data_IF_279483029489
#
_entry.id   IF_279483029489
#
_cell.length_a   1.000
_cell.length_b   1.000
_cell.length_c   1.000
_cell.angle_alpha   90.00
_cell.angle_beta   90.00
_cell.angle_gamma   90.00
#
_symmetry.space_group_name_H-M   'P 1'
#
loop_
_entity.id
_entity.type
_entity.pdbx_description
1 polymer ?
#
# COMPACT_ATOMS: atom_id res chain seq x y z
N UNK A 1 2.18 6.29 40.25
CA UNK A 1 1.80 5.22 41.41
C UNK A 1 1.16 4.66 40.76
N UNK A 2 1.43 3.09 40.33
CA UNK A 2 0.81 1.72 40.28
C UNK A 2 -0.65 1.99 40.88
N UNK A 3 -1.76 0.97 40.37
CA UNK A 3 -3.00 1.16 40.87
C UNK A 3 -2.68 0.45 41.89
N UNK A 4 -3.06 0.10 43.03
CA UNK A 4 -2.93 -0.66 44.06
C UNK A 4 -3.93 -2.31 43.34
N UNK A 5 -3.23 -3.04 44.10
CA UNK A 5 -3.22 -4.29 43.71
C UNK A 5 -2.17 -4.97 42.39
N UNK A 6 -1.69 -4.06 41.66
CA UNK A 6 0.10 -4.55 40.57
C UNK A 6 1.21 -4.89 41.59
N UNK A 7 1.67 -6.11 41.12
CA UNK A 7 2.73 -6.66 41.41
C UNK A 7 4.06 -5.92 40.87
N UNK A 8 4.73 -5.70 41.12
CA UNK A 8 6.25 -5.06 40.28
C UNK A 8 7.09 -6.34 39.60
N UNK A 9 6.74 -7.38 40.01
CA UNK A 9 7.28 -8.44 39.21
C UNK A 9 6.55 -9.88 39.71
N UNK A 10 6.54 -11.10 38.80
CA UNK A 10 5.47 -11.98 38.63
C UNK A 10 6.68 -13.28 38.39
N UNK A 11 6.80 -14.33 39.06
CA UNK A 11 7.57 -15.06 38.23
C UNK A 11 6.80 -16.55 38.75
N UNK A 12 6.81 -17.01 36.96
CA UNK A 12 6.11 -18.28 37.02
C UNK A 12 6.84 -18.93 36.88
N UNK A 13 6.87 -20.63 37.33
CA UNK A 13 7.14 -21.63 36.83
C UNK A 13 6.71 -22.54 35.81
N UNK A 14 7.75 -22.64 34.65
CA UNK A 14 7.11 -23.87 33.60
C UNK A 14 6.16 -23.20 32.54
N UNK A 15 6.32 -21.93 32.64
CA UNK A 15 5.50 -20.57 31.36
C UNK A 15 6.05 -20.58 30.34
N UNK A 16 5.71 -21.02 29.34
CA UNK A 16 6.36 -20.56 27.96
C UNK A 16 6.67 -19.05 27.78
N UNK A 17 7.15 -18.88 27.01
CA UNK A 17 7.69 -16.76 26.86
C UNK A 17 6.42 -16.31 26.27
N UNK A 18 6.36 -15.05 26.94
CA UNK A 18 5.08 -14.18 27.08
C UNK A 18 5.04 -13.32 26.09
N UNK A 19 6.27 -13.59 25.33
CA UNK A 19 6.21 -12.70 24.24
C UNK A 19 6.57 -13.35 22.82
N UNK A 20 6.35 -13.08 21.50
CA UNK A 20 7.23 -13.35 20.57
C UNK A 20 8.24 -12.66 19.92
N UNK A 21 8.82 -13.00 18.99
CA UNK A 21 10.14 -12.40 18.21
C UNK A 21 9.60 -12.66 17.04
N UNK A 22 8.84 -11.64 16.33
CA UNK A 22 9.14 -11.81 14.67
C UNK A 22 10.36 -11.40 13.76
N UNK A 23 10.92 -12.12 13.33
CA UNK A 23 11.74 -11.53 12.22
C UNK A 23 11.30 -12.61 10.71
N UNK A 24 11.44 -10.53 9.58
CA UNK A 24 11.40 -10.97 8.45
C UNK A 24 12.06 -12.10 7.89
N UNK A 25 11.19 -13.30 6.84
CA UNK A 25 12.22 -14.02 6.21
C UNK A 25 13.77 -13.80 5.59
N UNK A 26 13.35 -12.65 5.23
CA UNK A 26 15.62 -11.67 4.78
C UNK A 26 16.14 -12.27 5.90
N UNK A 27 17.17 -12.79 5.50
CA UNK A 27 18.46 -12.84 6.13
C UNK A 27 19.36 -12.43 5.99
N UNK A 28 19.63 -11.98 7.21
CA UNK A 28 20.72 -11.21 8.07
C UNK A 28 21.98 -11.19 7.49
N UNK A 29 22.99 -11.25 6.63
CA UNK A 29 24.22 -11.36 6.10
C UNK A 29 25.50 -10.56 6.59
N UNK A 30 24.85 -9.51 7.15
CA UNK A 30 26.53 -8.19 7.82
C UNK A 30 26.24 -8.81 9.38
N UNK A 31 25.68 -9.43 9.63
CA UNK A 31 25.94 -9.58 10.88
C UNK A 31 25.61 -11.11 12.02
N UNK A 32 26.25 -12.22 12.13
CA UNK A 32 25.49 -13.33 12.58
C UNK A 32 25.30 -13.55 13.83
N UNK A 33 25.02 -11.96 14.06
CA UNK A 33 24.43 -12.18 15.71
C UNK A 33 22.63 -12.37 15.94
N UNK A 34 22.53 -12.55 17.20
CA UNK A 34 21.47 -13.76 17.00
C UNK A 34 20.28 -13.26 16.93
N UNK A 35 19.57 -13.74 15.87
CA UNK A 35 17.94 -14.37 15.73
C UNK A 35 16.85 -12.55 15.23
N UNK A 36 18.07 -11.28 15.08
CA UNK A 36 17.27 -10.16 14.69
C UNK A 36 17.67 -10.58 12.84
N UNK A 37 16.12 -10.05 12.20
CA UNK A 37 16.45 -10.20 11.07
C UNK A 37 16.55 -8.69 10.15
N UNK A 38 16.16 -8.98 8.68
CA UNK A 38 16.81 -7.62 8.48
C UNK A 38 14.91 -6.97 7.99
N UNK A 39 15.54 -5.76 7.80
CA UNK A 39 14.57 -4.88 7.46
C UNK A 39 13.90 -5.46 5.60
N UNK A 40 12.68 -5.18 5.41
CA UNK A 40 11.88 -5.58 4.25
C UNK A 40 12.86 -4.53 3.17
N UNK A 41 13.37 -3.74 3.43
CA UNK A 41 13.14 -2.44 2.63
C UNK A 41 14.82 -2.05 2.87
N UNK A 42 15.90 -3.33 3.61
CA UNK A 42 17.15 -2.92 3.83
C UNK A 42 17.73 -2.81 2.27
N UNK A 43 17.63 -3.48 1.53
CA UNK A 43 18.23 -3.60 0.04
C UNK A 43 17.67 -2.61 -0.88
N UNK A 44 16.16 -1.74 -0.31
CA UNK A 44 15.90 -0.92 -0.69
C UNK A 44 16.35 0.77 -0.82
N UNK A 45 17.28 0.60 0.46
CA UNK A 45 17.39 2.41 0.86
C UNK A 45 18.04 3.22 -0.31
N UNK A 46 19.10 2.98 -1.66
CA UNK A 46 19.67 3.73 -2.26
C UNK A 46 18.18 3.96 -3.47
N UNK A 47 17.13 2.62 -3.73
CA UNK A 47 16.20 3.24 -4.60
C UNK A 47 15.11 4.36 -3.69
N UNK A 48 14.56 3.99 -2.43
CA UNK A 48 14.10 4.87 -1.85
C UNK A 48 14.25 6.74 -1.36
N UNK A 49 16.21 6.59 -1.59
CA UNK A 49 16.71 7.94 -1.78
C UNK A 49 16.23 8.66 -3.02
N UNK A 50 16.05 7.68 -3.95
CA UNK A 50 16.04 8.16 -5.72
C UNK A 50 14.36 8.46 -5.63
N UNK A 51 13.16 8.02 -4.83
CA UNK A 51 12.12 8.36 -5.01
C UNK A 51 11.66 9.42 -4.49
N UNK A 52 12.89 9.86 -2.86
CA UNK A 52 13.19 11.37 -2.61
C UNK A 52 12.95 12.30 -3.36
N UNK A 53 14.09 11.57 -4.17
CA UNK A 53 14.95 12.87 -5.27
C UNK A 53 13.86 13.40 -6.69
N UNK A 54 13.50 12.27 -6.90
CA UNK A 54 12.19 12.29 -7.73
C UNK A 54 11.42 13.18 -7.48
N UNK A 55 10.62 13.03 -6.03
CA UNK A 55 9.67 13.73 -5.84
C UNK A 55 9.79 15.17 -5.23
N UNK A 56 10.87 15.70 -4.82
CA UNK A 56 11.79 16.86 -4.62
C UNK A 56 11.54 17.70 -6.03
N UNK A 57 12.54 16.89 -6.89
CA UNK A 57 12.74 17.47 -7.73
C UNK A 57 11.22 17.69 -9.00
N UNK A 58 10.38 16.97 -8.98
CA UNK A 58 8.80 17.44 -9.38
C UNK A 58 8.03 18.27 -8.60
N UNK A 59 8.45 18.71 -7.14
CA UNK A 59 7.82 19.85 -5.81
C UNK A 59 8.66 20.93 -6.58
N UNK A 60 10.26 20.68 -6.54
CA UNK A 60 10.74 22.17 -7.30
C UNK A 60 10.56 22.78 -8.51
N UNK A 61 10.16 22.08 -9.19
CA UNK A 61 10.20 22.04 -10.89
C UNK A 61 8.43 22.63 -10.68
N UNK A 62 7.60 22.43 -10.09
CA UNK A 62 6.39 23.42 -9.75
C UNK A 62 6.39 24.66 -8.99
N UNK A 63 7.55 24.54 -8.29
CA UNK A 63 7.57 25.62 -7.66
C UNK A 63 8.48 26.67 -8.25
N UNK A 64 9.69 26.17 -8.96
CA UNK A 64 10.52 27.38 -9.83
C UNK A 64 9.77 27.58 -10.77
N UNK A 65 8.98 26.52 -12.04
CA UNK A 65 8.04 26.58 -12.96
C UNK A 65 7.44 27.93 -12.92
N UNK A 66 6.61 28.26 -12.19
CA UNK A 66 5.95 29.48 -11.77
C UNK A 66 6.04 30.63 -13.08
N UNK A 67 5.32 30.91 -13.64
CA UNK A 67 5.22 32.47 -14.24
C UNK A 67 6.05 33.54 -13.39
N UNK A 68 7.16 34.16 -13.92
CA UNK A 68 7.75 35.20 -13.78
C UNK A 68 8.10 36.15 -14.65
N UNK A 69 8.60 37.85 -14.15
CA UNK A 69 8.07 38.48 -14.91
C UNK A 69 9.40 39.27 -14.46
N UNK A 70 10.80 39.11 -14.94
CA UNK A 70 11.82 40.40 -14.88
C UNK A 70 11.45 41.43 -15.76
N UNK A 71 11.41 42.88 -14.71
CA UNK A 71 11.04 44.06 -15.18
C UNK A 71 12.53 45.39 -15.08
N UNK A 72 12.92 45.83 -15.73
CA UNK A 72 13.92 46.90 -15.08
C UNK A 72 13.25 47.74 -14.03
N UNK A 73 14.69 48.12 -12.86
CA UNK A 73 14.12 48.90 -12.21
C UNK A 73 13.28 50.09 -12.41
N UNK A 74 14.23 50.79 -13.65
CA UNK A 74 12.92 52.43 -14.18
C UNK A 74 11.43 52.06 -14.36
N UNK A 75 10.51 50.84 -14.22
CA UNK A 75 9.83 50.63 -14.33
C UNK A 75 8.88 50.98 -13.43
N UNK A 76 9.81 51.04 -11.78
CA UNK A 76 9.08 50.56 -10.72
C UNK A 76 8.47 52.20 -10.68
N UNK A 77 7.64 52.68 -9.65
CA UNK A 77 7.29 54.03 -8.78
C UNK A 77 8.17 53.82 -7.86
N UNK A 78 9.04 54.88 -7.22
CA UNK A 78 10.07 55.43 -6.48
C UNK A 78 9.07 56.10 -5.64
N UNK A 79 9.16 55.80 -3.99
CA UNK A 79 8.87 56.17 -3.71
C UNK A 79 10.09 56.73 -2.25
N UNK A 80 10.25 57.70 -1.52
CA UNK A 80 11.19 58.18 -0.78
C UNK A 80 10.69 57.52 0.54
N UNK A 81 11.10 56.95 1.41
CA UNK A 81 10.63 56.28 2.33
C UNK A 81 11.15 57.57 3.36
N UNK A 82 10.64 56.85 4.51
CA UNK A 82 10.66 58.35 6.09
C UNK A 82 12.12 58.51 6.54
N UNK A 83 13.05 57.46 6.31
CA UNK A 83 14.53 57.17 6.01
C UNK A 83 14.92 57.81 5.21
N UNK A 84 14.69 58.91 4.22
CA UNK A 84 14.95 59.54 2.89
C UNK A 84 15.39 58.14 1.77
N UNK A 85 15.15 57.68 1.78
CA UNK A 85 15.74 56.06 1.03
C UNK A 85 14.73 56.23 -0.11
N UNK A 86 14.96 56.06 -1.05
CA UNK A 86 14.31 55.66 -2.35
C UNK A 86 14.08 54.15 -2.34
N UNK A 87 12.40 53.48 -2.14
CA UNK A 87 11.80 52.30 -2.58
C UNK A 87 11.62 52.17 -3.25
N UNK A 88 11.67 51.17 -4.38
CA UNK A 88 10.70 50.51 -5.46
C UNK A 88 9.72 49.86 -5.00
N UNK A 89 8.95 50.64 -5.38
CA UNK A 89 7.47 49.85 -5.52
C UNK A 89 7.11 48.73 -6.91
N UNK A 90 7.35 47.50 -7.09
CA UNK A 90 6.72 46.52 -8.15
C UNK A 90 5.51 47.07 -8.31
N UNK A 91 4.95 47.41 -9.67
CA UNK A 91 3.74 47.20 -10.52
C UNK A 91 2.75 46.54 -9.82
N UNK A 92 1.56 46.98 -9.32
CA UNK A 92 0.52 46.27 -8.63
C UNK A 92 0.63 44.55 -8.35
N UNK A 93 1.00 44.50 -7.05
CA UNK A 93 0.48 43.16 -6.48
C UNK A 93 -0.31 42.00 -6.82
N UNK A 94 0.52 41.19 -6.80
CA UNK A 94 0.42 39.91 -7.18
C UNK A 94 1.33 39.03 -6.42
N UNK A 95 1.41 38.70 -5.12
CA UNK A 95 2.91 37.64 -4.53
C UNK A 95 4.49 38.36 -5.13
N UNK A 96 5.14 38.75 -3.91
CA UNK A 96 6.28 39.27 -4.26
C UNK A 96 7.12 38.31 -4.99
N UNK A 97 6.67 36.92 -4.69
CA UNK A 97 7.51 36.59 -5.82
C UNK A 97 7.29 36.13 -7.55
N UNK A 98 6.46 37.11 -8.20
CA UNK A 98 6.34 36.75 -9.40
C UNK A 98 6.82 37.91 -10.34
N UNK A 99 7.10 38.71 -9.79
CA UNK A 99 8.11 39.99 -10.23
C UNK A 99 9.37 40.08 -9.76
N UNK A 100 10.51 39.98 -10.58
CA UNK A 100 12.13 40.28 -9.99
C UNK A 100 12.42 41.59 -10.81
N UNK A 101 12.84 42.80 -9.92
CA UNK A 101 13.90 43.63 -10.33
C UNK A 101 15.40 43.06 -11.02
N UNK A 102 15.21 43.86 -12.15
CA UNK A 102 17.09 44.05 -13.07
C UNK A 102 17.19 44.78 -12.25
N UNK A 103 18.74 45.33 -12.02
CA UNK A 103 19.72 46.16 -12.07
C UNK A 103 19.55 47.06 -12.77
N UNK A 104 18.74 48.15 -13.69
CA UNK A 104 19.04 48.40 -14.73
C UNK A 104 20.62 48.94 -15.33
N UNK A 105 21.13 49.04 -16.18
CA UNK A 105 22.04 49.37 -16.92
C UNK A 105 22.19 50.63 -17.17
N UNK A 106 23.59 50.98 -16.43
CA UNK A 106 24.11 52.51 -16.03
C UNK A 106 24.46 52.60 -17.75
N UNK A 107 24.18 53.77 -18.33
CA UNK A 107 25.21 54.30 -19.68
C UNK A 107 24.50 53.35 -20.91
N UNK A 108 23.77 52.38 -21.18
CA UNK A 108 22.72 52.69 -22.65
C UNK A 108 21.98 53.63 -22.76
N UNK A 109 22.32 54.49 -23.81
CA UNK A 109 21.63 55.64 -24.82
C UNK A 109 20.00 54.94 -25.02
N UNK A 110 19.87 53.65 -25.84
CA UNK A 110 18.87 52.76 -26.19
C UNK A 110 17.73 52.38 -24.72
N UNK A 111 16.92 53.77 -24.69
CA UNK A 111 15.69 53.10 -23.87
C UNK A 111 14.60 52.48 -24.89
N UNK A 112 15.15 50.80 -24.70
CA UNK A 112 14.25 50.33 -24.61
C UNK A 112 14.33 49.46 -23.27
N UNK A 113 13.20 50.08 -22.20
CA UNK A 113 12.42 49.51 -21.28
C UNK A 113 11.93 47.80 -21.58
N UNK A 114 13.24 46.75 -20.92
CA UNK A 114 12.77 45.63 -20.94
C UNK A 114 12.21 44.87 -20.20
N UNK A 115 11.19 44.52 -20.08
CA UNK A 115 10.84 43.04 -19.64
C UNK A 115 10.65 41.96 -20.06
N UNK A 116 10.82 40.54 -19.44
CA UNK A 116 11.41 39.72 -19.57
C UNK A 116 10.04 38.57 -19.21
N UNK A 117 9.10 37.59 -19.80
CA UNK A 117 8.38 36.80 -19.03
C UNK A 117 9.03 35.39 -19.22
N UNK A 118 9.17 35.30 -18.17
CA UNK A 118 9.73 33.55 -18.09
C UNK A 118 8.24 32.43 -17.50
N UNK A 119 7.91 32.21 -18.77
CA UNK A 119 6.72 31.10 -18.60
C UNK A 119 7.25 29.82 -19.03
N UNK A 120 8.31 28.92 -18.34
CA UNK A 120 8.53 27.75 -18.69
C UNK A 120 7.77 27.01 -18.88
N UNK A 121 7.67 25.27 -20.26
CA UNK A 121 6.63 24.61 -19.91
C UNK A 121 6.97 24.05 -18.84
N UNK A 122 5.75 23.25 -17.81
CA UNK A 122 6.24 22.27 -16.56
C UNK A 122 6.70 21.05 -17.30
N UNK A 123 7.48 20.62 -16.85
CA UNK A 123 7.76 18.65 -17.08
C UNK A 123 7.36 17.78 -16.07
N UNK A 124 5.87 17.90 -15.85
CA UNK A 124 5.03 17.20 -15.07
C UNK A 124 4.91 15.90 -15.92
N UNK A 125 5.05 15.32 -16.93
CA UNK A 125 4.69 14.06 -17.23
C UNK A 125 6.19 13.79 -17.01
N UNK A 126 7.68 14.31 -17.50
CA UNK A 126 8.50 13.43 -17.47
C UNK A 126 8.77 13.25 -15.52
N UNK A 127 8.81 14.16 -14.64
CA UNK A 127 8.54 14.18 -13.67
C UNK A 127 7.58 12.73 -12.67
N UNK A 128 6.29 12.83 -13.37
CA UNK A 128 5.47 11.85 -13.10
C UNK A 128 5.96 10.51 -13.44
N UNK A 129 6.58 10.93 -14.54
CA UNK A 129 7.44 8.82 -14.58
C UNK A 129 8.91 8.92 -14.07
N UNK A 130 9.38 9.78 -13.65
CA UNK A 130 10.71 9.49 -12.80
C UNK A 130 9.88 9.23 -11.64
N UNK A 131 9.35 9.89 -11.19
CA UNK A 131 8.85 9.43 -10.08
C UNK A 131 8.15 7.82 -10.03
N UNK A 132 7.32 7.45 -10.66
CA UNK A 132 6.50 6.28 -10.90
C UNK A 132 8.10 5.29 -11.69
N UNK A 133 8.71 5.00 -12.08
CA UNK A 133 10.41 4.25 -12.39
C UNK A 133 10.91 3.77 -10.56
N UNK A 134 11.01 5.19 -10.05
CA UNK A 134 11.75 5.16 -8.87
C UNK A 134 10.58 4.46 -8.01
N UNK A 135 9.51 4.43 -7.57
CA UNK A 135 9.08 3.52 -7.01
C UNK A 135 8.54 2.46 -7.51
N UNK A 136 8.43 1.76 -9.09
CA UNK A 136 8.62 0.56 -9.27
C UNK A 136 9.88 -0.48 -8.84
N UNK A 137 11.18 0.64 -9.22
CA UNK A 137 12.39 0.14 -8.87
C UNK A 137 12.21 -0.23 -7.10
N UNK A 138 12.04 0.53 -6.08
CA UNK A 138 11.82 0.31 -5.17
C UNK A 138 11.20 -0.69 -4.57
N UNK A 139 9.74 -1.02 -4.69
CA UNK A 139 9.01 -2.10 -5.21
C UNK A 139 9.63 -3.50 -5.36
N UNK A 140 10.08 -3.21 -6.45
CA UNK A 140 10.69 -4.53 -6.82
C UNK A 140 11.76 -5.37 -5.53
N UNK A 141 12.73 -4.51 -6.15
CA UNK A 141 13.79 -4.74 -4.55
C UNK A 141 13.32 -4.80 -3.49
N UNK A 142 12.22 -4.35 -2.97
CA UNK A 142 11.27 -4.60 -1.47
C UNK A 142 10.68 -6.33 -1.82
N UNK A 143 10.61 -6.62 -3.36
CA UNK A 143 10.01 -7.72 -3.24
C UNK A 143 8.34 -8.15 -3.17
N UNK A 144 8.06 -6.66 -3.71
CA UNK A 144 6.41 -6.76 -3.97
C UNK A 144 6.31 -6.51 -5.26
N UNK A 145 7.22 -6.83 -6.29
CA UNK A 145 6.63 -6.73 -7.50
C UNK A 145 7.15 -5.42 -8.47
N UNK A 146 6.94 -5.17 -9.74
CA UNK A 146 6.43 -4.03 -10.65
C UNK A 146 5.21 -3.88 -10.44
N UNK A 147 5.23 -2.30 -10.33
CA UNK A 147 3.83 -1.56 -10.62
C UNK A 147 2.70 -1.64 -9.73
N UNK A 148 3.08 -2.38 -7.95
CA UNK A 148 2.83 -2.77 -6.83
C UNK A 148 1.63 -1.15 -6.53
N UNK A 149 3.18 0.19 -7.03
CA UNK A 149 2.17 2.02 -6.73
C UNK A 149 2.34 2.21 -7.94
N UNK A 150 1.26 1.97 -8.63
CA UNK A 150 1.52 2.61 -10.21
C UNK A 150 -0.18 3.70 -9.80
N UNK A 151 0.31 4.89 -10.21
CA UNK A 151 -0.98 5.93 -9.88
C UNK A 151 -2.30 6.13 -11.20
N UNK A 152 -1.58 5.60 -12.38
CA UNK A 152 -2.57 4.94 -13.59
C UNK A 152 -3.47 3.98 -13.38
N UNK A 153 -4.33 3.90 -13.20
CA UNK A 153 -5.44 3.05 -13.24
C UNK A 153 -5.54 2.56 -14.42
N UNK A 154 -4.33 2.18 -14.75
CA UNK A 154 -4.52 2.12 -16.34
C UNK A 154 -5.04 0.11 -16.69
N UNK A 155 -6.44 0.52 -17.12
CA UNK A 155 -6.51 -1.05 -17.86
C UNK A 155 -5.98 -2.37 -17.58
N UNK A 156 -6.51 -2.97 -16.63
CA UNK A 156 -6.56 -4.62 -16.13
C UNK A 156 -6.98 -5.27 -17.34
N UNK A 157 -6.02 -5.54 -18.32
CA UNK A 157 -6.63 -6.26 -19.71
C UNK A 157 -7.45 -7.69 -18.90
N UNK A 158 -6.64 -8.45 -18.38
CA UNK A 158 -7.03 -9.83 -17.82
C UNK A 158 -7.14 -10.28 -16.62
N UNK A 159 -7.82 -11.22 -16.17
CA UNK A 159 -7.64 -11.90 -14.78
C UNK A 159 -5.99 -12.09 -14.66
N UNK A 160 -5.45 -13.19 -15.76
CA UNK A 160 -4.51 -13.80 -15.93
C UNK A 160 -3.49 -12.42 -15.62
N UNK A 161 -3.06 -11.75 -16.13
CA UNK A 161 -2.33 -10.90 -16.48
C UNK A 161 -2.12 -9.94 -14.83
N UNK A 162 -3.59 -9.68 -14.37
CA UNK A 162 -3.46 -8.88 -12.69
C UNK A 162 -2.71 -9.82 -11.92
N UNK A 163 -3.42 -11.24 -12.01
CA UNK A 163 -2.35 -12.45 -11.39
C UNK A 163 -1.25 -12.72 -11.37
N UNK A 164 -0.74 -12.64 -12.57
CA UNK A 164 0.80 -12.66 -13.03
C UNK A 164 1.58 -11.64 -12.12
N UNK A 165 1.15 -10.27 -12.41
CA UNK A 165 1.61 -8.82 -11.68
C UNK A 165 1.61 -9.26 -10.11
N UNK A 166 0.77 -10.01 -9.64
CA UNK A 166 1.21 -10.22 -8.08
C UNK A 166 1.82 -11.21 -7.84
N UNK A 167 2.18 -11.83 -8.12
CA UNK A 167 3.03 -13.31 -8.31
C UNK A 167 4.09 -13.01 -7.21
N UNK A 168 5.11 -12.16 -8.07
CA UNK A 168 6.08 -11.85 -6.06
C UNK A 168 5.71 -11.67 -5.18
N UNK A 169 4.38 -10.37 -4.84
CA UNK A 169 4.01 -9.64 -4.05
C UNK A 169 3.50 -11.62 -2.83
N UNK A 170 2.60 -11.95 -3.83
CA UNK A 170 2.14 -13.23 -3.33
C UNK A 170 3.70 -14.28 -2.49
N UNK A 171 4.49 -14.48 -3.33
CA UNK A 171 5.75 -15.02 -2.91
C UNK A 171 6.07 -14.50 -1.25
N UNK A 172 6.52 -13.02 -2.03
CA UNK A 172 6.99 -12.35 -0.70
C UNK A 172 6.11 -12.39 0.66
N UNK A 173 4.94 -12.07 0.45
CA UNK A 173 3.69 -12.79 1.75
C UNK A 173 3.84 -13.95 1.92
N UNK A 174 3.96 -14.92 1.57
CA UNK A 174 3.86 -17.06 1.49
C UNK A 174 5.17 -16.68 2.38
N UNK A 175 6.78 -16.34 2.03
CA UNK A 175 7.78 -16.14 2.95
C UNK A 175 7.79 -15.84 4.57
N UNK A 176 7.16 -14.86 4.31
CA UNK A 176 6.64 -14.06 5.78
C UNK A 176 5.79 -14.67 6.79
N UNK A 177 4.77 -15.26 6.34
CA UNK A 177 3.85 -16.16 6.74
C UNK A 177 4.38 -17.24 7.74
N UNK A 178 5.47 -17.81 7.06
CA UNK A 178 5.74 -19.10 8.24
C UNK A 178 6.41 -18.15 9.53
N UNK A 179 7.19 -17.29 9.38
CA UNK A 179 7.71 -17.00 11.03
C UNK A 179 6.32 -16.08 12.02
N UNK A 180 5.58 -16.05 10.94
CA UNK A 180 4.75 -14.93 11.64
C UNK A 180 3.45 -15.95 12.60
N UNK A 181 3.03 -17.21 11.79
CA UNK A 181 2.49 -18.39 12.49
C UNK A 181 3.58 -19.06 13.31
N UNK A 182 5.09 -18.88 13.39
CA UNK A 182 5.53 -19.56 14.17
C UNK A 182 5.21 -18.50 16.03
N UNK A 183 5.67 -17.14 15.93
CA UNK A 183 5.25 -16.55 16.40
C UNK A 183 4.18 -16.25 17.22
N UNK A 184 2.61 -16.51 16.49
CA UNK A 184 1.54 -16.78 16.78
C UNK A 184 1.25 -17.76 17.13
N UNK A 185 1.65 -18.90 16.73
CA UNK A 185 1.82 -20.24 18.03
C UNK A 185 2.23 -19.95 19.29
N UNK A 186 3.07 -19.25 19.53
CA UNK A 186 3.51 -19.07 20.30
C UNK A 186 3.25 -18.41 21.75
N UNK A 187 2.76 -17.11 21.10
CA UNK A 187 1.27 -16.18 21.70
C UNK A 187 0.55 -17.18 22.37
N UNK A 188 -0.09 -17.33 21.53
CA UNK A 188 -1.58 -18.48 21.78
C UNK A 188 -1.28 -19.57 22.78
N UNK A 189 0.16 -20.33 22.57
CA UNK A 189 0.11 -21.16 23.80
C UNK A 189 0.56 -20.62 25.05
N UNK A 190 1.09 -19.20 25.16
CA UNK A 190 1.47 -18.70 26.20
C UNK A 190 -0.04 -18.05 26.93
N UNK A 191 -0.97 -17.71 26.22
CA UNK A 191 -2.62 -17.55 25.97
C UNK A 191 -3.14 -18.66 26.94
N UNK A 192 -3.08 -19.64 26.44
CA UNK A 192 -3.70 -21.23 27.03
C UNK A 192 -3.32 -21.46 28.02
N UNK A 193 -1.78 -21.85 28.45
CA UNK A 193 -1.02 -21.96 29.34
C UNK A 193 -1.97 -20.80 30.98
N UNK A 194 -1.70 -19.60 29.85
CA UNK A 194 -2.69 -18.66 31.63
C UNK A 194 -3.61 -18.67 31.78
N UNK A 195 -4.15 -19.18 30.76
CA UNK A 195 -5.75 -19.62 31.00
C UNK A 195 -5.91 -21.04 32.20
N UNK A 196 -5.20 -21.96 31.47
CA UNK A 196 -5.54 -22.99 32.40
C UNK A 196 -4.69 -22.74 34.29
N UNK A 197 -3.47 -22.38 34.08
CA UNK A 197 -2.96 -22.19 35.15
C UNK A 197 -3.02 -20.72 36.07
N UNK A 198 -3.50 -19.75 35.59
CA UNK A 198 -3.80 -18.76 36.54
C UNK A 198 -5.17 -17.93 36.54
N UNK A 199 -5.88 -18.56 34.90
CA UNK A 199 -7.05 -18.17 35.54
C UNK A 199 -8.34 -19.48 35.59
N UNK A 200 -7.63 -20.65 35.71
CA UNK A 200 -8.56 -22.09 36.21
C UNK A 200 -9.38 -22.49 35.18
N UNK A 201 -9.10 -21.86 34.24
CA UNK A 201 -9.86 -22.13 32.67
C UNK A 201 -10.02 -23.36 31.99
N UNK A 202 -11.21 -24.30 31.80
CA UNK A 202 -10.25 -25.80 31.45
C UNK A 202 -10.32 -25.96 30.35
N UNK A 203 -9.10 -25.29 30.26
CA UNK A 203 -8.37 -25.40 28.17
C UNK A 203 -7.01 -26.52 28.53
N UNK A 204 -6.94 -26.82 27.61
CA UNK A 204 -5.62 -28.01 27.20
C UNK A 204 -4.41 -27.13 26.49
N UNK A 205 -3.58 -26.66 26.82
CA UNK A 205 -2.14 -25.68 26.61
C UNK A 205 -1.48 -26.60 24.72
N UNK A 206 -2.06 -27.45 25.17
CA UNK A 206 -1.31 -28.66 24.14
C UNK A 206 -1.97 -28.71 23.15
N UNK A 207 -2.95 -28.39 22.86
CA UNK A 207 -3.69 -28.31 21.92
C UNK A 207 -3.20 -28.04 20.34
N UNK A 208 -3.67 -28.49 19.48
CA UNK A 208 -3.17 -28.21 18.18
C UNK A 208 -3.41 -26.74 17.70
N UNK A 209 -2.97 -25.98 17.79
CA UNK A 209 -2.98 -24.58 16.83
C UNK A 209 -2.49 -24.70 15.29
N UNK A 210 -3.63 -24.28 14.36
CA UNK A 210 -3.14 -24.18 13.08
C UNK A 210 -4.20 -22.72 12.92
N UNK A 211 -3.27 -21.58 12.04
CA UNK A 211 -3.71 -20.65 11.65
C UNK A 211 -3.45 -20.79 10.01
N UNK A 212 -4.89 -20.41 9.70
CA UNK A 212 -5.56 -20.13 8.54
C UNK A 212 -5.62 -19.12 7.69
N UNK A 213 -4.53 -18.83 7.06
CA UNK A 213 -4.40 -17.38 6.08
C UNK A 213 -5.59 -17.43 5.33
N UNK A 214 -5.87 -16.14 4.79
CA UNK A 214 -6.95 -15.62 3.97
C UNK A 214 -6.23 -14.96 2.60
N UNK A 215 -5.88 -15.79 1.67
CA UNK A 215 -5.77 -15.75 0.43
C UNK A 215 -6.08 -15.10 -0.57
N UNK A 216 -7.30 -14.06 0.07
CA UNK A 216 -8.50 -13.75 -1.04
C UNK A 216 -7.59 -12.59 -1.56
N UNK A 217 -6.65 -12.18 -1.35
CA UNK A 217 -5.81 -11.26 -1.66
C UNK A 217 -5.11 -11.59 -3.23
N UNK A 218 -4.59 -13.21 -3.34
CA UNK A 218 -4.14 -13.77 -4.17
C UNK A 218 -5.45 -13.97 -5.48
N UNK A 219 -6.21 -14.52 -5.38
CA UNK A 219 -7.33 -14.76 -6.37
C UNK A 219 -8.26 -13.56 -6.32
N UNK A 220 -9.06 -13.06 -7.28
CA UNK A 220 -9.96 -12.56 -7.12
C UNK A 220 -11.23 -13.52 -6.65
N UNK A 221 -12.29 -12.83 -5.60
CA UNK A 221 -13.68 -13.79 -5.20
C UNK A 221 -13.97 -14.25 -6.64
N UNK A 222 -14.53 -13.47 -7.44
CA UNK A 222 -15.00 -13.75 -8.75
C UNK A 222 -14.21 -14.71 -9.81
N UNK A 223 -12.50 -15.21 -9.66
CA UNK A 223 -12.26 -15.64 -10.33
C UNK A 223 -12.64 -17.61 -8.83
N UNK A 224 -12.16 -17.25 -8.05
CA UNK A 224 -12.91 -18.20 -6.60
C UNK A 224 -13.86 -18.84 -6.69
N UNK A 225 -14.52 -17.80 -7.20
CA UNK A 225 -16.20 -18.30 -7.28
C UNK A 225 -16.40 -19.03 -8.25
N UNK A 226 -15.72 -18.82 -9.81
CA UNK A 226 -16.25 -19.31 -10.63
C UNK A 226 -14.86 -20.69 -10.78
N UNK A 227 -14.25 -20.68 -10.04
CA UNK A 227 -13.73 -22.44 -10.25
C UNK A 227 -13.94 -23.06 -9.17
N UNK A 228 -15.00 -22.40 -7.94
CA UNK A 228 -15.87 -23.50 -7.30
C UNK A 228 -17.42 -23.96 -8.13
N UNK A 229 -17.61 -22.97 -9.16
CA UNK A 229 -18.90 -23.16 -9.99
C UNK A 229 -18.28 -24.46 -11.01
N UNK A 230 -16.67 -24.37 -11.54
CA UNK A 230 -16.79 -25.35 -12.66
C UNK A 230 -16.20 -26.60 -12.18
N UNK A 231 -15.64 -26.89 -11.20
CA UNK A 231 -15.20 -27.66 -9.61
C UNK A 231 -17.27 -28.39 -9.34
N UNK A 232 -17.62 -27.58 -9.20
CA UNK A 232 -18.73 -28.01 -8.61
C UNK A 232 -20.07 -28.85 -10.29
N UNK A 233 -19.33 -28.15 -11.09
CA UNK A 233 -20.32 -28.63 -12.75
C UNK A 233 -19.34 -30.26 -12.68
N UNK A 234 -18.01 -30.41 -12.95
CA UNK A 234 -17.50 -31.44 -12.35
C UNK A 234 -17.56 -32.53 -11.22
N UNK A 235 -18.49 -32.16 -10.40
CA UNK A 235 -18.34 -33.01 -9.41
C UNK A 235 -17.51 -33.23 -8.34
N UNK A 236 -16.48 -32.40 -8.39
CA UNK A 236 -15.69 -32.50 -8.10
C UNK A 236 -16.03 -31.79 -6.18
N UNK A 237 -16.93 -30.78 -6.11
CA UNK A 237 -17.32 -30.48 -5.21
C UNK A 237 -18.46 -30.00 -4.76
N UNK A 238 -18.88 -30.53 -3.42
CA UNK A 238 -20.41 -30.43 -3.63
C UNK A 238 -21.19 -28.41 -3.83
N UNK A 239 -22.54 -28.64 -4.61
CA UNK A 239 -22.72 -27.49 -5.36
C UNK A 239 -23.02 -26.53 -4.43
N UNK A 240 -23.68 -26.89 -2.61
CA UNK A 240 -24.02 -26.23 -1.64
C UNK A 240 -22.79 -25.37 -1.07
N UNK A 241 -21.36 -25.29 -1.47
CA UNK A 241 -20.30 -24.67 -1.17
C UNK A 241 -20.10 -23.56 -2.62
N UNK A 242 -20.32 -23.67 -3.57
CA UNK A 242 -20.23 -22.87 -4.82
C UNK A 242 -21.19 -21.70 -4.15
N UNK A 243 -22.81 -22.69 -3.81
CA UNK A 243 -23.88 -21.11 -3.52
C UNK A 243 -23.61 -20.31 -2.13
N UNK A 244 -22.76 -21.20 -1.21
CA UNK A 244 -22.36 -20.46 -0.03
C UNK A 244 -21.43 -19.25 -0.29
N UNK A 245 -20.59 -19.54 -1.23
CA UNK A 245 -19.84 -18.75 -1.45
C UNK A 245 -20.01 -17.55 -2.42
N UNK A 246 -20.81 -17.76 -3.12
CA UNK A 246 -21.76 -16.81 -4.62
C UNK A 246 -22.48 -15.64 -3.84
N UNK A 247 -23.59 -16.43 -2.95
CA UNK A 247 -24.40 -15.61 -2.24
C UNK A 247 -24.28 -15.45 -1.00
N UNK A 248 -22.97 -15.80 -0.36
CA UNK A 248 -23.14 -15.19 1.52
C UNK A 248 -23.75 -16.67 2.46
N UNK A 249 -24.20 -17.55 1.69
CA UNK A 249 -25.50 -18.14 2.60
C UNK A 249 -24.65 -19.13 3.54
N UNK A 250 -25.70 -19.42 4.41
CA UNK A 250 -25.07 -20.13 5.35
C UNK A 250 -25.25 -21.55 5.10
N UNK A 251 -24.34 -23.09 5.33
CA UNK A 251 -24.47 -24.59 4.93
C UNK A 251 -25.85 -24.78 4.59
N UNK A 252 -26.66 -24.25 5.89
CA UNK A 252 -28.17 -24.82 6.02
C UNK A 252 -28.91 -24.51 4.72
N UNK A 253 -28.67 -23.27 4.44
CA UNK A 253 -29.41 -22.54 3.17
C UNK A 253 -28.68 -22.58 2.14
N UNK A 254 -27.82 -22.76 2.24
CA UNK A 254 -26.85 -23.16 0.69
C UNK A 254 -27.71 -24.87 0.17
N UNK A 255 -27.74 -25.93 1.29
CA UNK A 255 -27.87 -27.25 1.16
C UNK A 255 -29.95 -27.11 0.83
N UNK A 256 -30.30 -26.20 1.58
CA UNK A 256 -31.75 -26.16 1.26
C UNK A 256 -31.89 -25.61 -0.57
N UNK A 257 -31.23 -24.74 -1.06
CA UNK A 257 -31.45 -24.11 -2.06
C UNK A 257 -30.88 -24.82 -2.98
N UNK A 258 -29.71 -25.97 -2.74
CA UNK A 258 -29.17 -26.55 -3.99
C UNK A 258 -30.28 -27.84 -4.53
N UNK A 259 -31.00 -28.68 -3.20
CA UNK A 259 -32.58 -29.39 -3.04
C UNK A 259 -33.55 -29.21 -3.85
N UNK A 260 -33.73 -27.34 -3.59
CA UNK A 260 -34.60 -26.81 -4.37
C UNK A 260 -34.93 -27.13 -5.61
N UNK A 261 -33.37 -26.32 -6.02
CA UNK A 261 -32.81 -26.36 -7.32
C UNK A 261 -33.04 -27.95 -8.29
N UNK A 262 -32.73 -29.00 -7.43
CA UNK A 262 -32.78 -30.85 -8.10
C UNK A 262 -34.09 -31.07 -7.57
N UNK A 263 -34.89 -30.25 -7.01
CA UNK A 263 -36.17 -30.72 -7.20
C UNK A 263 -37.06 -30.28 -8.00
N UNK A 264 -37.04 -28.60 -8.67
CA UNK A 264 -37.62 -28.01 -9.56
C UNK A 264 -36.91 -28.89 -10.85
N UNK A 265 -35.86 -29.24 -11.45
CA UNK A 265 -34.95 -29.86 -12.53
C UNK A 265 -35.90 -31.21 -12.82
N UNK A 266 -36.03 -31.92 -11.39
CA UNK A 266 -36.60 -33.18 -12.01
C UNK A 266 -37.88 -33.61 -12.38
N UNK A 267 -38.88 -32.04 -11.74
CA UNK A 267 -40.39 -31.83 -12.04
C UNK A 267 -39.93 -31.34 -13.40
N UNK A 268 -39.33 -30.93 -13.87
CA UNK A 268 -39.30 -30.12 -15.50
C UNK A 268 -39.17 -31.43 -16.47
N UNK A 269 -38.30 -32.15 -15.82
CA UNK A 269 -37.86 -33.70 -16.38
C UNK A 269 -38.70 -34.51 -17.19
N UNK A 270 -39.94 -34.45 -15.95
CA UNK A 270 -40.85 -35.31 -15.77
C UNK A 270 -42.20 -34.36 -16.94
N UNK A 271 -42.28 -33.50 -16.91
CA UNK A 271 -43.06 -32.44 -17.62
C UNK A 271 -42.63 -32.84 -19.57
N UNK A 272 -41.53 -33.02 -19.79
CA UNK A 272 -40.74 -33.25 -21.29
C UNK A 272 -40.86 -34.55 -21.48
N UNK A 273 -41.49 -35.25 -20.78
CA UNK A 273 -41.45 -37.14 -21.19
C UNK A 273 -42.99 -37.88 -21.37
N UNK A 274 -43.55 -36.65 -20.33
CA UNK A 274 -45.25 -37.01 -20.26
C UNK A 274 -45.83 -36.43 -21.96
N UNK A 275 -45.47 -35.92 -22.80
CA UNK A 275 -45.99 -35.49 -24.14
C UNK A 275 -45.28 -36.23 -25.39
N UNK A 276 -45.81 -37.51 -25.67
CA UNK A 276 -45.76 -38.42 -26.81
C UNK A 276 -47.16 -39.05 -26.46
#
# INVERSE_FOLDING_TARGET
>A
KAPDGMVSEMTVDGSPPWFALFSPAALKNIDLGPGLGMSVFSEALDSAQGVDLAFDNYRQDLYLGGKKIFYDKSLCKTIIGADGKPRFIPPDDLSVQQFYALPGREGSLDEKQEWHEYNPDLRTEQNHRAVQDMLNLFSFQCGLGCHRYNFDQGKVTTATEYTGSRQDLVQSANKNQIPIETALIGILRAMLWAAKNLLGADVDPNTSISVNWDDSYIVSEQERTAQLRDDAIAGLVPRCRYLSARYGLSEKEARQWAAEADAERRTEDTLTFGGA
#
